data_IF_852865632078
#
_entry.id   IF_852865632078
#
_cell.length_a   1.000
_cell.length_b   1.000
_cell.length_c   1.000
_cell.angle_alpha   90.00
_cell.angle_beta   90.00
_cell.angle_gamma   90.00
#
_symmetry.space_group_name_H-M   'P 1'
#
loop_
_entity.id
_entity.type
_entity.pdbx_description
1 polymer ?
#
# COMPACT_ATOMS: atom_id res chain seq x y z
N UNK A 1 56.07 -16.05 10.11
CA UNK A 1 55.32 -14.83 10.75
C UNK A 1 54.34 -14.40 10.04
N UNK A 2 52.92 -14.34 10.44
CA UNK A 2 52.09 -14.63 9.45
C UNK A 2 51.45 -13.32 8.60
N UNK A 3 51.12 -14.10 7.81
CA UNK A 3 49.81 -12.85 7.14
C UNK A 3 48.58 -12.71 7.63
N UNK A 4 48.61 -11.75 7.29
CA UNK A 4 47.33 -11.04 8.27
C UNK A 4 46.15 -11.23 6.84
N UNK A 5 45.81 -12.16 6.66
CA UNK A 5 44.04 -11.85 5.80
C UNK A 5 42.73 -11.29 6.51
N UNK A 6 42.53 -10.13 5.71
CA UNK A 6 41.95 -9.70 5.36
C UNK A 6 40.38 -10.05 5.48
N UNK A 7 39.46 -10.27 6.32
CA UNK A 7 38.17 -10.77 5.82
C UNK A 7 37.17 -9.56 5.67
N UNK A 8 36.79 -10.07 4.02
CA UNK A 8 35.84 -9.02 3.80
C UNK A 8 34.09 -9.29 4.68
N UNK A 9 33.22 -8.71 5.17
CA UNK A 9 32.10 -9.32 6.07
C UNK A 9 30.96 -7.88 4.80
N UNK A 10 30.94 -8.90 3.48
CA UNK A 10 29.51 -8.48 2.79
C UNK A 10 29.05 -9.26 1.74
N UNK A 11 29.27 -10.53 2.28
CA UNK A 11 28.30 -12.12 1.59
C UNK A 11 26.71 -11.80 1.61
N UNK A 12 26.74 -11.52 3.34
CA UNK A 12 25.17 -12.32 3.76
C UNK A 12 23.91 -11.54 3.67
N UNK A 13 24.70 -9.91 3.34
CA UNK A 13 23.57 -9.29 3.35
C UNK A 13 22.54 -8.81 2.02
N UNK A 14 23.24 -9.62 0.84
CA UNK A 14 22.82 -9.86 -0.83
C UNK A 14 21.87 -10.47 -0.71
N UNK A 15 21.76 -11.25 -0.10
CA UNK A 15 20.81 -12.72 -0.35
C UNK A 15 19.23 -12.58 0.30
N UNK A 16 19.04 -11.67 1.10
CA UNK A 16 17.68 -11.00 1.94
C UNK A 16 16.59 -10.72 1.34
N UNK A 17 17.62 -9.68 0.18
CA UNK A 17 16.38 -8.64 -0.79
C UNK A 17 15.81 -9.50 -1.81
N UNK A 18 16.69 -10.43 -2.14
CA UNK A 18 15.75 -11.09 -3.38
C UNK A 18 14.67 -11.93 -3.28
N UNK A 19 14.17 -12.28 -2.05
CA UNK A 19 13.33 -13.09 -2.23
C UNK A 19 11.98 -12.75 -1.30
N UNK A 20 11.89 -11.15 -1.70
CA UNK A 20 10.46 -10.35 -1.96
C UNK A 20 9.34 -10.17 -2.88
N UNK A 21 10.04 -10.75 -4.11
CA UNK A 21 9.86 -9.80 -5.45
C UNK A 21 8.85 -11.04 -6.19
N UNK A 22 8.56 -12.18 -5.09
CA UNK A 22 7.51 -13.06 -5.47
C UNK A 22 5.82 -12.53 -5.29
N UNK A 23 5.15 -11.84 -6.31
CA UNK A 23 3.84 -11.72 -6.45
C UNK A 23 3.16 -12.98 -5.24
N UNK A 24 2.24 -12.11 -4.77
CA UNK A 24 1.24 -13.06 -3.39
C UNK A 24 0.40 -13.08 -4.36
N UNK A 25 0.37 -12.36 -5.06
CA UNK A 25 -1.07 -13.49 -6.04
C UNK A 25 -0.57 -13.87 -7.05
N UNK A 26 -0.94 -15.32 -7.16
CA UNK A 26 -1.02 -16.44 -8.17
C UNK A 26 -2.07 -16.58 -8.81
N UNK A 27 -2.15 -16.19 -10.08
CA UNK A 27 -3.21 -16.68 -11.32
C UNK A 27 -3.49 -17.96 -11.07
N UNK A 28 -3.62 -18.16 -10.46
CA UNK A 28 -4.21 -20.08 -10.03
C UNK A 28 -5.58 -19.82 -9.13
N UNK A 29 -5.62 -18.55 -9.15
CA UNK A 29 -6.66 -18.61 -8.08
C UNK A 29 -8.01 -17.41 -8.93
N UNK A 30 -7.65 -17.60 -10.18
CA UNK A 30 -8.70 -16.48 -10.89
C UNK A 30 -8.26 -14.72 -10.60
N UNK A 31 -7.54 -14.50 -10.25
CA UNK A 31 -6.99 -13.33 -10.32
C UNK A 31 -6.88 -12.32 -11.88
N UNK A 32 -7.84 -12.15 -12.28
CA UNK A 32 -7.44 -11.16 -13.58
C UNK A 32 -6.93 -9.75 -13.07
N UNK A 33 -5.59 -9.28 -13.11
CA UNK A 33 -5.23 -7.95 -12.78
C UNK A 33 -5.70 -7.00 -13.74
N UNK A 34 -5.84 -6.81 -15.22
CA UNK A 34 -6.52 -6.41 -15.84
C UNK A 34 -8.21 -6.09 -15.87
N UNK A 35 -8.81 -7.07 -15.80
CA UNK A 35 -10.50 -6.93 -14.78
C UNK A 35 -10.53 -5.82 -13.77
N UNK A 36 -9.51 -6.52 -12.50
CA UNK A 36 -9.63 -5.39 -11.27
C UNK A 36 -9.11 -4.71 -11.89
N UNK A 37 -8.19 -3.72 -12.36
CA UNK A 37 -7.88 -2.58 -13.11
C UNK A 37 -9.11 -1.73 -13.30
N UNK A 38 -9.61 -2.14 -14.46
CA UNK A 38 -10.80 -2.06 -15.46
C UNK A 38 -12.11 -1.11 -14.21
N UNK A 39 -12.00 -2.05 -13.35
CA UNK A 39 -13.21 -2.18 -12.55
C UNK A 39 -12.84 -1.08 -11.30
N UNK A 40 -11.71 -0.56 -10.98
CA UNK A 40 -10.95 0.30 -9.91
C UNK A 40 -10.43 1.81 -10.67
N UNK A 41 -10.68 1.81 -11.98
CA UNK A 41 -10.73 2.96 -13.10
C UNK A 41 -12.07 3.79 -12.85
N UNK A 42 -12.93 2.89 -12.51
CA UNK A 42 -14.78 3.62 -12.37
C UNK A 42 -14.95 4.04 -11.42
N UNK A 43 -14.17 4.32 -10.61
CA UNK A 43 -14.12 4.64 -8.91
C UNK A 43 -12.91 6.35 -9.07
N UNK A 44 -13.22 6.96 -9.56
CA UNK A 44 -12.48 8.40 -9.55
C UNK A 44 -12.29 9.43 -7.73
N UNK A 45 -11.46 10.11 -7.88
CA UNK A 45 -11.61 10.74 -6.67
C UNK A 45 -10.14 11.15 -6.03
N UNK A 46 -9.90 12.10 -5.97
CA UNK A 46 -8.11 12.21 -4.93
C UNK A 46 -7.36 11.63 -6.00
N UNK A 47 -5.72 11.81 -5.21
CA UNK A 47 -4.54 11.52 -6.03
C UNK A 47 -3.63 10.74 -4.75
N UNK A 48 -2.67 10.04 -5.58
CA UNK A 48 -1.40 9.10 -4.21
C UNK A 48 -0.22 10.53 -5.15
N UNK A 49 0.47 11.35 -4.57
CA UNK A 49 1.64 12.18 -5.02
C UNK A 49 2.82 11.64 -3.98
N UNK A 50 4.10 11.35 -5.45
CA UNK A 50 5.18 10.74 -4.60
C UNK A 50 5.93 11.61 -4.73
N UNK A 51 6.78 12.06 -3.51
CA UNK A 51 8.00 13.33 -3.74
C UNK A 51 9.40 12.41 -3.45
N UNK A 52 10.37 12.67 -3.98
CA UNK A 52 11.60 11.99 -3.37
C UNK A 52 12.77 13.37 -3.33
N UNK A 53 13.17 13.25 -1.87
CA UNK A 53 14.19 14.12 -1.70
C UNK A 53 15.69 13.60 -1.95
N UNK A 54 16.68 14.53 -1.97
CA UNK A 54 17.63 14.36 -2.17
C UNK A 54 18.42 14.05 -1.04
N UNK A 55 18.07 13.59 0.00
CA UNK A 55 18.41 13.07 1.29
C UNK A 55 18.08 11.27 1.44
N UNK A 56 17.58 10.83 0.41
CA UNK A 56 17.24 9.18 0.59
C UNK A 56 15.61 9.33 0.76
N UNK A 57 15.06 10.36 1.09
CA UNK A 57 13.69 10.21 2.10
C UNK A 57 12.28 10.49 0.85
N UNK A 58 11.18 9.25 0.64
CA UNK A 58 10.25 9.62 0.10
C UNK A 58 9.41 9.97 0.91
N UNK A 59 8.38 11.20 0.27
CA UNK A 59 6.85 11.20 1.24
C UNK A 59 6.05 10.89 -0.07
N UNK A 60 4.98 10.03 0.01
CA UNK A 60 3.81 9.63 -0.32
C UNK A 60 2.99 10.62 0.19
N UNK A 61 2.04 11.24 -0.34
CA UNK A 61 1.16 12.48 0.36
C UNK A 61 -0.49 11.40 -0.36
N UNK A 62 -1.60 10.88 0.25
CA UNK A 62 -2.39 10.32 0.36
C UNK A 62 -3.73 11.75 0.10
N UNK A 63 -3.93 11.93 -1.05
CA UNK A 63 -4.54 13.53 -1.13
C UNK A 63 -6.26 13.30 -1.72
N UNK A 64 -7.14 12.85 -0.87
CA UNK A 64 -8.49 13.01 -1.15
C UNK A 64 -9.18 14.11 0.08
N UNK A 65 -8.68 15.09 0.36
CA UNK A 65 -8.99 15.91 1.78
C UNK A 65 -11.17 15.88 1.46
N UNK A 66 -11.44 15.55 0.68
CA UNK A 66 -12.97 15.79 0.39
C UNK A 66 -14.11 14.39 1.54
N UNK A 67 -12.84 13.49 1.20
CA UNK A 67 -13.27 12.23 1.76
C UNK A 67 -12.36 11.98 3.11
N UNK A 68 -11.91 12.43 3.53
CA UNK A 68 -11.00 12.24 4.78
C UNK A 68 -9.45 11.09 4.24
N UNK A 69 -8.97 11.54 3.03
CA UNK A 69 -8.29 10.72 2.29
C UNK A 69 -8.43 9.17 1.87
N UNK A 70 -9.65 9.13 1.82
CA UNK A 70 -10.11 7.53 1.57
C UNK A 70 -9.66 6.75 0.01
N UNK A 71 -9.22 5.64 -0.05
CA UNK A 71 -8.81 5.35 -1.01
C UNK A 71 -9.80 4.90 -2.13
N UNK A 72 -9.86 5.64 -3.13
CA UNK A 72 -10.73 5.59 -4.26
C UNK A 72 -10.40 4.42 -5.43
N UNK A 73 -11.01 3.89 -5.59
CA UNK A 73 -9.93 2.99 -7.22
C UNK A 73 -9.03 3.38 -8.07
N UNK A 74 -9.08 4.87 -8.34
CA UNK A 74 -7.90 5.31 -8.90
C UNK A 74 -7.14 5.68 -8.36
N UNK A 75 -7.06 6.08 -6.41
CA UNK A 75 -5.88 5.94 -6.25
C UNK A 75 -5.20 4.70 -5.59
N UNK A 76 -6.09 3.45 -5.73
CA UNK A 76 -5.47 2.37 -5.77
C UNK A 76 -4.44 1.71 -6.44
N UNK A 77 -4.89 2.43 -7.78
CA UNK A 77 -4.07 2.17 -8.92
C UNK A 77 -2.78 3.16 -9.01
N UNK A 78 -2.65 4.27 -8.38
CA UNK A 78 -1.56 4.92 -8.57
C UNK A 78 -0.51 4.66 -7.23
N UNK A 79 -1.37 3.85 -6.22
CA UNK A 79 -0.71 3.46 -5.41
C UNK A 79 0.20 2.02 -5.59
N UNK A 80 -0.35 1.48 -6.42
CA UNK A 80 0.43 0.64 -6.95
C UNK A 80 1.28 0.66 -7.54
N UNK A 81 1.31 1.76 -9.06
CA UNK A 81 2.19 2.44 -9.59
C UNK A 81 3.13 2.77 -8.50
N UNK A 82 3.27 3.67 -8.00
CA UNK A 82 4.26 4.32 -6.85
C UNK A 82 4.78 3.61 -5.93
N UNK A 83 4.32 2.40 -5.88
CA UNK A 83 5.22 0.59 -5.04
C UNK A 83 6.10 0.56 -6.24
N UNK A 84 6.04 0.48 -7.21
CA UNK A 84 6.40 -0.50 -8.57
C UNK A 84 7.46 0.80 -8.52
N UNK A 85 7.29 2.04 -8.17
CA UNK A 85 8.27 2.98 -8.91
C UNK A 85 9.25 3.01 -7.89
N UNK A 86 8.85 2.84 -6.65
CA UNK A 86 9.73 2.63 -5.23
C UNK A 86 10.50 1.43 -4.88
N UNK A 87 10.46 0.72 -5.61
CA UNK A 87 10.62 -0.77 -5.76
C UNK A 87 12.14 -0.63 -6.70
N UNK A 88 11.71 0.36 -7.50
CA UNK A 88 13.08 0.47 -8.56
C UNK A 88 13.81 1.44 -7.85
N UNK A 89 13.71 2.12 -6.83
CA UNK A 89 14.47 3.49 -6.29
C UNK A 89 15.72 3.43 -5.54
N UNK A 90 17.00 3.11 -6.26
CA UNK A 90 17.73 2.57 -5.37
C UNK A 90 18.52 3.18 -4.47
N UNK A 91 18.38 4.90 -4.32
CA UNK A 91 19.11 5.84 -3.22
C UNK A 91 17.93 5.96 -2.29
N UNK A 92 16.59 4.92 -2.15
CA UNK A 92 15.58 5.50 -1.09
C UNK A 92 16.16 4.90 0.21
N UNK A 93 16.36 5.69 1.33
CA UNK A 93 16.22 5.02 2.58
C UNK A 93 15.19 4.97 3.60
N UNK A 94 13.91 6.07 3.22
CA UNK A 94 13.12 5.46 3.73
C UNK A 94 11.96 6.19 2.91
N UNK A 95 10.61 6.17 3.36
CA UNK A 95 9.58 6.68 2.77
C UNK A 95 8.59 6.99 4.09
N UNK A 96 7.74 8.20 3.65
CA UNK A 96 7.41 9.09 4.92
C UNK A 96 5.62 8.95 4.31
N UNK A 97 4.77 8.37 4.80
CA UNK A 97 2.94 8.32 4.20
C UNK A 97 2.50 9.13 5.12
N UNK A 98 1.87 10.27 4.71
CA UNK A 98 0.81 10.95 4.96
C UNK A 98 -0.17 11.39 4.32
N UNK A 99 -1.71 11.95 4.98
CA UNK A 99 -2.53 12.01 3.81
C UNK A 99 -2.60 13.56 4.32
N UNK A 100 -2.48 14.34 2.90
CA UNK A 100 -3.19 15.31 2.84
C UNK A 100 -4.31 16.20 4.26
N UNK A 101 -3.87 17.74 4.54
CA UNK A 101 -4.48 18.47 5.24
C UNK A 101 -4.34 17.80 6.29
N UNK A 102 -5.63 17.17 7.35
CA UNK A 102 -5.64 17.39 8.97
C UNK A 102 -5.80 15.86 9.02
N UNK A 103 -6.32 14.99 8.10
CA UNK A 103 -6.52 13.63 8.65
C UNK A 103 -5.65 12.50 7.70
N UNK A 104 -4.64 11.51 8.43
CA UNK A 104 -4.42 10.46 7.69
C UNK A 104 -5.27 9.83 6.86
N UNK A 105 -5.64 8.78 6.89
CA UNK A 105 -6.73 8.23 6.35
C UNK A 105 -8.06 7.62 6.60
N UNK A 106 -9.53 7.58 5.98
CA UNK A 106 -10.67 7.24 6.69
C UNK A 106 -10.49 5.86 6.09
N UNK A 107 -9.55 4.72 5.34
CA UNK A 107 -9.50 3.77 4.83
C UNK A 107 -10.41 3.69 3.09
N UNK A 108 -10.62 2.19 3.07
CA UNK A 108 -11.75 2.59 1.81
C UNK A 108 -12.38 3.19 1.17
N UNK A 109 -12.92 3.62 -0.06
CA UNK A 109 -14.13 4.98 -0.65
C UNK A 109 -15.36 3.49 -0.56
N UNK A 110 -16.35 4.13 0.44
CA UNK A 110 -17.43 3.40 0.59
C UNK A 110 -17.91 3.08 -1.12
N UNK A 111 -18.02 3.71 -1.70
CA UNK A 111 -18.63 4.00 -3.15
C UNK A 111 -17.90 2.89 -3.79
N UNK A 112 -16.35 2.86 -3.70
CA UNK A 112 -15.75 1.91 -5.00
C UNK A 112 -16.08 0.31 -3.75
N UNK A 113 -16.07 0.51 -2.61
CA UNK A 113 -17.00 -1.03 -1.48
C UNK A 113 -17.94 -1.76 -2.10
N UNK A 114 -18.79 -0.53 -2.35
CA UNK A 114 -20.11 -1.16 -2.31
C UNK A 114 -19.91 -1.87 -4.17
N UNK A 115 -19.23 -1.54 -4.55
CA UNK A 115 -19.68 -1.96 -5.96
C UNK A 115 -18.27 -2.97 -6.30
N UNK A 116 -17.30 -3.04 -5.75
CA UNK A 116 -16.50 -4.57 -5.39
C UNK A 116 -17.05 -5.28 -4.70
N UNK A 117 -18.13 -4.85 -3.99
CA UNK A 117 -18.76 -6.05 -2.51
C UNK A 117 -19.65 -6.94 -3.22
N UNK A 118 -19.26 -8.34 -4.28
CA UNK A 118 -20.25 -9.26 -4.22
C UNK A 118 -20.06 -10.36 -3.65
N UNK A 119 -20.51 -11.02 -3.55
CA UNK A 119 -20.69 -12.19 -2.61
C UNK A 119 -19.84 -12.64 -2.68
N UNK A 120 -19.59 -13.39 -3.57
CA UNK A 120 -17.42 -13.95 -4.61
C UNK A 120 -16.89 -13.49 -4.42
N UNK A 121 -16.80 -11.83 -4.27
CA UNK A 121 -15.58 -11.12 -4.64
C UNK A 121 -14.34 -11.36 -3.36
N UNK A 122 -13.17 -11.68 -3.66
CA UNK A 122 -12.09 -11.71 -1.83
C UNK A 122 -12.37 -10.80 -1.48
N UNK A 123 -12.88 -9.33 -1.33
CA UNK A 123 -12.73 -8.45 -1.07
C UNK A 123 -13.79 -8.33 0.62
N UNK A 124 -14.85 -9.49 0.66
CA UNK A 124 -15.49 -9.75 1.40
C UNK A 124 -15.12 -11.07 2.68
N UNK A 125 -13.85 -11.61 2.05
CA UNK A 125 -13.51 -12.68 2.74
C UNK A 125 -12.42 -11.91 3.66
N UNK A 126 -11.66 -10.80 2.86
CA UNK A 126 -10.88 -9.80 3.95
C UNK A 126 -11.45 -9.33 4.92
N UNK A 127 -12.51 -8.78 4.90
CA UNK A 127 -13.01 -7.71 5.61
C UNK A 127 -14.25 -8.17 5.77
N UNK A 128 -14.74 -9.74 6.65
CA UNK A 128 -15.45 -10.55 7.22
C UNK A 128 -15.86 -10.10 8.70
N UNK A 129 -13.88 -9.80 9.37
CA UNK A 129 -14.19 -9.33 10.64
C UNK A 129 -14.74 -8.71 11.20
N UNK A 130 -14.73 -7.38 10.29
CA UNK A 130 -15.63 -6.14 10.35
C UNK A 130 -16.68 -5.92 10.17
N UNK A 131 -17.56 -6.59 9.81
CA UNK A 131 -18.91 -6.97 9.47
C UNK A 131 -19.76 -7.45 11.06
N UNK A 132 -18.95 -8.43 11.44
CA UNK A 132 -19.08 -8.78 13.16
C UNK A 132 -18.93 -8.59 14.30
N UNK A 133 -17.79 -7.65 13.94
CA UNK A 133 -16.95 -7.41 14.88
C UNK A 133 -17.27 -5.83 15.65
N UNK A 134 -17.85 -5.71 16.72
CA UNK A 134 -17.90 -5.08 17.92
C UNK A 134 -16.60 -4.36 18.51
N UNK A 135 -15.17 -4.72 17.51
CA UNK A 135 -13.69 -4.57 18.22
C UNK A 135 -13.44 -2.68 17.55
N UNK A 136 -13.80 -2.40 16.22
CA UNK A 136 -13.13 -1.37 15.94
C UNK A 136 -14.44 -0.21 16.37
N UNK A 137 -15.51 -0.23 16.65
CA UNK A 137 -16.17 1.16 17.13
C UNK A 137 -15.80 0.85 18.20
N UNK A 138 -14.99 0.36 19.31
CA UNK A 138 -15.17 0.28 20.85
C UNK A 138 -13.63 1.76 20.97
N UNK A 139 -12.85 1.66 20.21
CA UNK A 139 -11.59 2.62 20.55
C UNK A 139 -12.06 4.00 20.30
N UNK A 140 -12.93 4.52 19.62
CA UNK A 140 -12.74 6.07 19.08
C UNK A 140 -13.26 6.84 20.45
N UNK A 141 -13.92 6.17 21.52
CA UNK A 141 -14.67 6.35 22.71
C UNK A 141 -14.05 6.76 24.05
N UNK A 142 -12.71 6.07 24.09
CA UNK A 142 -11.85 6.74 25.67
C UNK A 142 -10.74 7.58 24.64
N UNK A 143 -10.55 8.45 24.74
CA UNK A 143 -10.00 9.74 24.37
C UNK A 143 -10.55 11.08 24.52
N UNK A 144 -11.04 10.98 25.90
CA UNK A 144 -11.13 12.37 26.70
C UNK A 144 -10.54 12.33 27.81
#
# INVERSE_FOLDING_TARGET
MASLLKTSPNAVKKRLLHQIGLSLYNTSHGFHEEEVKKKLEQFPGGSIDLQKENNGIGILTLNNPSKMNAFSGVMMLQLLEKVIELENWTEGKGLIIRGAKNTFSSGSDLNAVKALGTPETSFNKCCTGSRSGIGWRSRSYYSM
#
